data_IF_472453025913
#
_entry.id   IF_472453025913
#
_cell.length_a   1.000
_cell.length_b   1.000
_cell.length_c   1.000
_cell.angle_alpha   90.00
_cell.angle_beta   90.00
_cell.angle_gamma   90.00
#
_symmetry.space_group_name_H-M   'P 1'
#
loop_
_entity.id
_entity.type
_entity.pdbx_description
1 polymer ?
#
# COMPACT_ATOMS: atom_id res chain seq x y z
N UNK A 1 9.12 -16.68 -3.52
CA UNK A 1 9.49 -16.70 -2.22
C UNK A 1 9.76 -18.51 -1.40
N UNK A 2 10.33 -18.59 -0.76
CA UNK A 2 10.61 -20.07 -0.19
C UNK A 2 9.60 -19.91 1.10
N UNK A 3 9.66 -21.01 1.59
CA UNK A 3 8.73 -21.19 3.45
C UNK A 3 9.27 -20.21 4.41
N UNK A 4 10.14 -20.24 4.29
CA UNK A 4 11.46 -20.06 5.21
C UNK A 4 11.19 -18.53 5.45
N UNK A 5 11.85 -17.50 4.21
CA UNK A 5 11.61 -16.27 3.93
C UNK A 5 10.12 -15.98 3.59
N UNK A 6 9.03 -16.58 3.68
CA UNK A 6 7.38 -16.09 4.11
C UNK A 6 7.76 -16.40 5.46
N UNK A 7 7.80 -16.87 6.12
CA UNK A 7 7.79 -16.60 7.81
C UNK A 7 8.30 -15.46 8.40
N UNK A 8 9.46 -15.48 7.81
CA UNK A 8 10.63 -14.78 7.89
C UNK A 8 10.03 -13.04 7.28
N UNK A 9 8.92 -12.82 6.34
CA UNK A 9 8.15 -11.48 6.01
C UNK A 9 7.17 -11.37 6.69
N UNK A 10 6.27 -12.43 7.25
CA UNK A 10 5.77 -12.48 8.34
C UNK A 10 6.10 -11.81 10.04
N UNK A 11 7.36 -11.82 10.08
CA UNK A 11 7.61 -11.62 11.31
C UNK A 11 8.49 -10.08 11.00
N UNK A 12 8.63 -9.97 9.59
CA UNK A 12 9.19 -8.49 9.75
C UNK A 12 7.96 -7.46 10.05
N UNK A 13 6.85 -7.94 9.01
CA UNK A 13 5.64 -7.00 9.40
C UNK A 13 5.08 -6.83 10.59
N UNK A 14 4.97 -7.81 12.00
CA UNK A 14 4.94 -7.98 12.71
C UNK A 14 5.97 -8.66 13.60
N UNK A 15 7.19 -7.32 13.79
CA UNK A 15 7.71 -7.39 15.07
C UNK A 15 7.77 -7.63 16.17
N UNK A 16 8.17 -8.32 17.18
CA UNK A 16 8.64 -8.09 18.80
C UNK A 16 10.03 -7.21 19.06
N UNK A 17 10.92 -6.98 18.01
CA UNK A 17 12.07 -6.16 17.99
C UNK A 17 12.62 -5.99 16.67
N UNK A 18 13.09 -4.48 16.99
CA UNK A 18 14.01 -3.89 16.07
C UNK A 18 15.20 -3.62 16.09
N UNK A 19 15.83 -3.67 15.52
CA UNK A 19 17.17 -3.05 14.94
C UNK A 19 17.54 -1.66 14.01
N UNK A 20 17.78 -0.69 14.32
CA UNK A 20 18.07 0.21 13.98
C UNK A 20 19.35 0.42 13.24
N UNK A 21 19.87 0.46 12.33
CA UNK A 21 21.82 0.50 11.89
C UNK A 21 21.66 2.00 11.09
N UNK A 22 22.31 2.60 11.72
CA UNK A 22 22.15 4.22 10.72
C UNK A 22 22.79 4.96 11.90
N UNK A 23 22.42 6.73 11.17
CA UNK A 23 22.83 7.81 11.60
C UNK A 23 21.65 8.47 11.55
N UNK A 24 21.58 9.37 10.95
CA UNK A 24 20.25 10.48 10.87
C UNK A 24 18.60 9.65 10.70
N UNK A 25 18.64 9.20 9.92
CA UNK A 25 17.55 8.19 9.12
C UNK A 25 16.78 7.52 10.04
N UNK A 26 17.81 6.21 10.37
CA UNK A 26 17.90 5.79 11.37
C UNK A 26 17.11 6.34 12.77
N UNK A 27 17.76 7.21 12.93
CA UNK A 27 17.34 8.31 14.74
C UNK A 27 15.16 8.70 13.73
N UNK A 28 15.29 9.02 12.56
CA UNK A 28 14.01 9.55 12.64
C UNK A 28 12.98 8.01 12.43
N UNK A 29 13.92 7.05 12.06
CA UNK A 29 12.58 5.81 12.21
C UNK A 29 12.65 5.45 13.92
N UNK A 30 13.37 5.81 14.79
CA UNK A 30 12.92 5.43 16.05
C UNK A 30 11.93 6.51 16.55
N UNK A 31 12.05 7.42 16.10
CA UNK A 31 11.12 8.44 16.64
C UNK A 31 9.58 8.54 15.28
N UNK A 32 9.47 7.44 14.88
CA UNK A 32 8.16 7.45 13.59
C UNK A 32 7.86 6.25 14.34
N UNK A 33 8.91 5.28 14.90
CA UNK A 33 8.29 3.88 15.90
C UNK A 33 7.61 4.29 17.09
N UNK A 34 8.21 5.27 17.73
CA UNK A 34 7.87 5.81 18.89
C UNK A 34 6.57 6.83 18.64
N UNK A 35 6.17 7.25 17.58
CA UNK A 35 5.23 8.17 17.54
C UNK A 35 3.92 7.66 17.17
N UNK A 36 4.34 6.45 16.25
CA UNK A 36 3.15 5.46 15.99
C UNK A 36 2.37 4.57 16.86
N UNK A 37 3.54 4.47 18.28
CA UNK A 37 3.35 3.94 19.17
C UNK A 37 3.15 2.12 19.41
N UNK A 38 4.70 1.98 18.69
CA UNK A 38 5.44 0.79 18.63
C UNK A 38 6.04 0.26 19.87
N UNK A 39 5.07 -0.83 20.67
CA UNK A 39 5.50 -1.43 22.09
C UNK A 39 6.59 -2.26 21.93
N UNK A 40 7.46 -2.82 21.14
CA UNK A 40 8.46 -3.43 20.79
C UNK A 40 9.46 -2.86 21.37
N UNK A 41 10.55 -3.80 21.18
CA UNK A 41 12.33 -3.44 21.73
C UNK A 41 12.79 -2.69 20.30
N UNK A 42 13.37 -1.51 20.51
CA UNK A 42 13.57 -0.73 19.62
C UNK A 42 15.67 -0.84 20.17
N UNK A 43 16.38 -1.40 19.32
CA UNK A 43 18.03 -1.54 19.45
C UNK A 43 18.27 -0.92 18.23
N UNK A 44 19.34 0.56 18.43
CA UNK A 44 20.13 1.61 17.50
C UNK A 44 21.45 1.03 17.69
N UNK A 45 22.34 0.76 16.30
CA UNK A 45 23.11 0.11 16.45
C UNK A 45 23.97 1.20 15.33
N UNK A 46 25.29 2.00 16.27
CA UNK A 46 26.24 2.90 15.59
C UNK A 46 27.06 2.89 16.27
N UNK A 47 28.31 2.44 15.63
CA UNK A 47 29.43 2.28 16.48
C UNK A 47 30.14 3.65 17.57
N UNK A 48 29.49 4.85 16.88
CA UNK A 48 30.04 6.28 17.71
C UNK A 48 29.08 7.22 18.36
N UNK A 49 28.16 6.37 18.19
CA UNK A 49 26.71 7.24 19.38
C UNK A 49 26.50 6.49 20.20
N UNK A 50 26.29 7.03 21.75
CA UNK A 50 26.25 6.59 22.59
C UNK A 50 24.16 6.07 22.67
N UNK A 51 23.78 6.64 21.78
CA UNK A 51 22.04 6.67 22.45
C UNK A 51 21.95 7.22 20.66
N UNK A 52 20.78 7.09 20.15
CA UNK A 52 19.86 7.36 19.12
C UNK A 52 18.14 7.25 19.40
N UNK A 53 17.62 8.24 19.22
CA UNK A 53 16.29 8.68 19.61
C UNK A 53 16.07 7.90 20.99
N UNK A 54 16.73 8.58 22.03
CA UNK A 54 16.72 8.24 23.57
C UNK A 54 17.49 6.76 23.84
N UNK A 55 17.29 5.62 22.86
CA UNK A 55 17.44 4.60 23.19
C UNK A 55 19.28 4.49 22.75
N UNK A 56 19.48 3.19 23.84
CA UNK A 56 20.72 3.07 23.65
C UNK A 56 21.43 1.99 23.15
N UNK A 57 22.78 2.92 22.51
CA UNK A 57 22.97 2.10 21.04
C UNK A 57 24.22 0.65 21.37
N UNK A 58 24.21 -0.05 20.68
CA UNK A 58 24.83 -1.09 20.25
C UNK A 58 26.06 -0.79 19.40
N UNK A 59 26.91 -1.29 19.59
CA UNK A 59 28.18 -0.90 18.74
C UNK A 59 28.14 -1.46 17.12
N UNK A 60 27.94 -2.86 17.31
CA UNK A 60 27.87 -3.53 16.35
C UNK A 60 26.23 -4.46 16.48
N UNK A 61 25.69 -4.93 15.26
CA UNK A 61 24.60 -5.93 15.10
C UNK A 61 25.11 -7.33 16.09
N UNK A 62 26.39 -7.67 16.29
CA UNK A 62 26.55 -9.04 17.09
C UNK A 62 26.30 -8.61 18.69
N UNK A 63 26.25 -7.34 19.21
CA UNK A 63 25.95 -7.16 20.15
C UNK A 63 25.01 -7.11 20.57
N UNK A 64 24.02 -7.44 19.73
CA UNK A 64 22.59 -7.55 20.15
C UNK A 64 22.05 -8.64 20.88
N UNK A 65 20.82 -8.78 21.69
CA UNK A 65 20.42 -8.88 22.84
C UNK A 65 20.28 -10.63 22.00
N UNK A 66 19.19 -10.56 20.70
CA UNK A 66 19.17 -11.78 19.90
C UNK A 66 19.12 -11.50 17.96
N UNK A 67 18.86 -12.19 17.41
CA UNK A 67 18.66 -11.99 15.90
C UNK A 67 17.41 -11.49 15.70
N UNK A 68 17.66 -10.19 14.72
CA UNK A 68 16.11 -9.22 15.32
C UNK A 68 14.88 -9.75 14.05
N UNK A 69 13.67 -9.54 14.76
CA UNK A 69 12.32 -9.46 13.36
C UNK A 69 12.54 -8.76 12.49
N UNK A 70 12.85 -7.48 12.82
CA UNK A 70 12.72 -6.66 11.30
C UNK A 70 14.03 -5.81 11.87
N UNK A 71 14.87 -5.00 10.75
CA UNK A 71 16.14 -4.31 10.79
C UNK A 71 15.60 -2.99 9.48
N UNK A 72 15.87 -1.70 10.44
CA UNK A 72 16.57 -0.77 9.05
C UNK A 72 17.71 -0.45 8.68
N UNK A 73 17.97 -0.50 7.96
CA UNK A 73 19.37 -0.76 7.09
C UNK A 73 19.53 0.67 6.41
N UNK A 74 19.97 1.94 6.75
CA UNK A 74 20.67 3.07 6.40
C UNK A 74 22.31 3.57 6.47
N UNK A 75 22.75 2.72 6.19
CA UNK A 75 24.43 3.16 5.79
C UNK A 75 25.01 2.66 4.73
N UNK A 76 26.07 3.11 4.20
CA UNK A 76 26.98 3.08 2.82
C UNK A 76 26.60 1.60 2.30
N UNK A 77 26.79 1.52 0.58
CA UNK A 77 26.16 0.35 0.05
C UNK A 77 27.07 -0.58 0.20
N UNK A 78 28.45 -1.03 0.52
CA UNK A 78 29.51 -1.80 0.42
C UNK A 78 29.38 -2.27 2.26
N UNK A 79 28.89 -1.48 3.56
CA UNK A 79 29.33 -2.10 4.53
C UNK A 79 27.61 -2.68 4.88
N UNK A 80 26.75 -2.12 3.68
CA UNK A 80 25.01 -2.53 4.12
C UNK A 80 24.99 -4.01 3.17
N UNK A 81 26.00 -4.58 2.52
CA UNK A 81 25.92 -6.08 2.29
C UNK A 81 26.47 -6.58 3.09
N UNK A 82 27.73 -6.47 3.51
CA UNK A 82 28.66 -7.16 4.92
C UNK A 82 28.08 -7.27 5.90
N UNK A 83 26.95 -6.10 6.25
CA UNK A 83 26.00 -6.46 7.40
C UNK A 83 24.63 -6.77 7.12
N UNK A 84 24.15 -6.91 5.87
CA UNK A 84 23.06 -8.36 5.72
C UNK A 84 23.70 -9.91 5.57
N UNK A 85 25.07 -9.76 5.21
CA UNK A 85 25.65 -11.02 5.32
C UNK A 85 25.29 -11.56 6.92
N UNK A 86 25.80 -10.68 7.75
CA UNK A 86 25.78 -11.29 9.36
C UNK A 86 24.61 -11.17 9.71
N UNK A 87 23.65 -10.23 9.60
CA UNK A 87 22.54 -10.28 9.99
C UNK A 87 21.43 -11.75 9.56
N UNK A 88 22.23 -12.25 8.47
CA UNK A 88 21.48 -13.34 7.83
C UNK A 88 22.38 -14.92 8.58
N UNK A 89 23.30 -14.60 8.86
CA UNK A 89 24.35 -15.72 9.61
C UNK A 89 23.66 -15.64 11.13
N UNK A 90 23.05 -14.47 11.77
CA UNK A 90 22.40 -14.69 13.29
C UNK A 90 21.06 -15.17 13.00
N UNK A 91 20.47 -14.93 11.94
CA UNK A 91 19.34 -15.82 11.84
C UNK A 91 18.01 -14.32 11.98
N UNK A 92 18.63 -13.59 11.82
CA UNK A 92 17.74 -12.33 11.69
C UNK A 92 16.51 -12.24 10.64
N UNK A 93 15.06 -11.75 11.09
CA UNK A 93 13.70 -12.25 9.83
C UNK A 93 14.10 -11.57 8.92
N UNK A 94 13.78 -10.38 8.82
CA UNK A 94 13.76 -9.42 7.91
C UNK A 94 14.36 -7.70 7.65
N UNK A 95 14.99 -7.70 6.66
CA UNK A 95 15.53 -6.27 6.71
C UNK A 95 15.10 -5.18 5.31
N UNK A 96 14.85 -4.18 5.79
CA UNK A 96 14.81 -2.92 5.04
C UNK A 96 15.92 -2.70 5.23
N UNK A 97 16.36 -2.46 3.59
CA UNK A 97 17.47 -1.85 3.11
C UNK A 97 17.27 -0.66 2.09
N UNK A 98 17.06 0.73 3.30
CA UNK A 98 16.84 1.92 2.92
C UNK A 98 18.08 2.37 1.85
N UNK A 99 19.54 1.86 1.96
CA UNK A 99 20.26 2.18 1.31
C UNK A 99 20.27 2.35 -0.31
N UNK A 100 20.80 3.47 -0.99
CA UNK A 100 20.57 3.24 -2.94
C UNK A 100 22.19 3.34 -2.86
N UNK A 101 22.42 3.03 -3.79
CA UNK A 101 23.86 3.19 -4.98
C UNK A 101 23.62 1.70 -5.18
N UNK A 102 22.79 0.91 -5.83
CA UNK A 102 22.98 -0.42 -6.43
C UNK A 102 22.60 -0.08 -7.89
N UNK A 103 21.56 -1.18 -8.05
CA UNK A 103 20.89 -1.59 -9.65
C UNK A 103 20.28 -0.10 -10.11
N UNK A 104 20.14 0.73 -9.97
CA UNK A 104 19.75 2.45 -10.40
C UNK A 104 20.94 3.23 -10.80
N UNK A 105 21.72 3.06 -10.14
CA UNK A 105 23.27 3.51 -11.05
C UNK A 105 24.26 3.17 -12.09
N UNK A 106 23.46 1.75 -12.42
CA UNK A 106 24.46 1.64 -13.62
C UNK A 106 24.71 -0.12 -13.34
N UNK A 107 25.76 -0.70 -14.10
CA UNK A 107 26.49 -2.14 -14.12
C UNK A 107 27.13 -2.18 -12.87
N UNK A 108 28.33 -1.52 -12.37
CA UNK A 108 28.60 -1.29 -11.43
C UNK A 108 27.75 -1.91 -9.60
N UNK A 109 26.57 -1.07 -9.99
CA UNK A 109 25.03 -0.54 -8.86
C UNK A 109 24.77 -2.25 -9.15
N UNK A 110 24.82 -2.99 -10.31
CA UNK A 110 23.66 -4.43 -10.61
C UNK A 110 25.09 -5.35 -10.05
N UNK A 111 26.55 -5.17 -10.09
CA UNK A 111 26.61 -6.41 -9.46
C UNK A 111 27.23 -6.48 -7.66
N UNK A 112 27.07 -4.94 -7.48
CA UNK A 112 27.09 -4.92 -5.76
C UNK A 112 25.10 -5.41 -5.21
N UNK A 113 24.31 -4.99 -6.03
CA UNK A 113 23.07 -6.01 -5.90
C UNK A 113 22.90 -7.29 -6.05
N UNK A 114 23.74 -7.78 -6.88
CA UNK A 114 24.00 -9.32 -7.00
C UNK A 114 24.70 -9.85 -5.73
N UNK A 115 25.57 -9.10 -5.22
CA UNK A 115 26.52 -9.81 -3.73
C UNK A 115 25.46 -9.07 -2.50
N UNK A 116 24.41 -8.37 -2.41
CA UNK A 116 23.54 -8.03 -1.51
C UNK A 116 22.39 -9.14 -1.53
N UNK A 117 21.84 -9.23 -2.86
CA UNK A 117 20.98 -10.84 -3.06
C UNK A 117 21.51 -12.01 -1.86
N UNK A 118 22.85 -11.99 -2.24
CA UNK A 118 23.73 -13.67 -2.60
C UNK A 118 23.79 -13.49 -0.88
N UNK A 119 24.01 -12.26 -0.06
CA UNK A 119 24.49 -12.00 1.02
C UNK A 119 23.06 -12.14 2.31
N UNK A 120 21.90 -12.45 1.37
CA UNK A 120 20.61 -11.84 2.29
C UNK A 120 20.16 -13.59 2.71
N UNK A 121 20.65 -14.41 1.86
CA UNK A 121 20.03 -15.78 1.94
C UNK A 121 18.72 -15.93 2.32
N UNK A 122 18.00 -16.33 3.38
CA UNK A 122 16.59 -16.44 3.35
C UNK A 122 15.82 -15.26 4.44
N UNK A 123 16.56 -14.34 4.13
CA UNK A 123 16.37 -12.64 4.75
C UNK A 123 15.10 -12.54 3.80
N UNK A 124 13.84 -11.83 4.82
CA UNK A 124 13.04 -10.93 3.86
C UNK A 124 13.61 -9.75 3.70
N UNK A 125 14.38 -9.32 2.40
CA UNK A 125 14.84 -8.09 1.99
C UNK A 125 14.08 -7.06 1.18
N UNK A 126 13.47 -5.84 1.99
CA UNK A 126 12.65 -5.20 1.45
C UNK A 126 13.89 -3.64 0.66
N UNK A 127 13.71 -4.00 -0.86
CA UNK A 127 14.32 -2.86 -1.42
C UNK A 127 15.34 -3.46 -2.05
N UNK A 128 16.82 -3.07 -2.37
CA UNK A 128 17.22 -1.64 -1.66
C UNK A 128 16.92 -0.73 -2.62
N UNK A 129 17.23 0.59 -2.02
CA UNK A 129 16.62 1.88 -2.73
C UNK A 129 15.11 2.28 -2.33
N UNK A 130 14.51 1.67 -1.09
CA UNK A 130 13.34 1.52 -0.48
C UNK A 130 13.16 2.74 0.73
N UNK A 131 11.93 3.11 0.40
CA UNK A 131 11.48 3.96 2.13
C UNK A 131 11.11 2.56 3.52
N UNK A 132 10.89 2.05 3.04
CA UNK A 132 10.18 0.68 3.69
C UNK A 132 8.93 0.12 3.93
N UNK A 133 8.46 0.03 5.20
CA UNK A 133 7.55 -0.43 5.78
C UNK A 133 6.78 0.50 7.10
N UNK A 134 5.28 0.62 6.90
CA UNK A 134 4.75 0.72 8.07
C UNK A 134 3.29 -0.01 7.94
N UNK A 135 3.40 -0.80 9.39
CA UNK A 135 2.23 -1.30 9.23
C UNK A 135 1.60 -0.56 10.52
N UNK A 136 0.10 -0.29 10.36
CA UNK A 136 -0.72 0.84 10.98
C UNK A 136 -1.74 0.03 11.80
N UNK A 137 -1.31 -1.23 11.42
CA UNK A 137 -2.41 -2.36 12.03
C UNK A 137 -1.73 -2.44 13.56
N UNK A 138 -0.65 -3.29 14.07
CA UNK A 138 0.11 -3.21 14.73
C UNK A 138 1.40 -2.16 15.19
N UNK A 139 1.12 -0.96 14.48
CA UNK A 139 1.72 0.15 15.01
C UNK A 139 3.34 0.10 14.60
N UNK A 140 3.78 0.11 13.48
CA UNK A 140 5.02 -0.34 13.79
C UNK A 140 5.68 0.53 12.48
N UNK A 141 6.67 1.45 12.45
CA UNK A 141 6.99 2.58 10.76
C UNK A 141 8.55 2.44 10.79
N UNK A 142 8.93 0.89 10.13
CA UNK A 142 10.28 0.78 9.53
C UNK A 142 10.44 2.00 8.47
N UNK A 143 10.39 3.15 9.04
CA UNK A 143 10.27 4.38 8.17
C UNK A 143 10.85 5.76 8.01
N UNK A 144 11.68 6.20 7.06
CA UNK A 144 12.67 7.30 7.79
C UNK A 144 11.74 9.13 7.79
N UNK A 145 10.35 9.00 7.44
CA UNK A 145 9.68 10.28 7.18
C UNK A 145 8.42 10.48 7.91
N UNK A 146 7.71 11.38 8.36
CA UNK A 146 6.34 11.96 9.08
C UNK A 146 5.52 11.37 7.45
N UNK A 147 4.43 10.61 8.65
CA UNK A 147 3.53 10.15 7.74
C UNK A 147 2.15 10.07 8.27
N UNK A 148 0.95 10.31 7.93
CA UNK A 148 -0.21 10.76 7.83
C UNK A 148 -1.81 9.70 8.04
N UNK A 149 -0.97 8.62 7.60
CA UNK A 149 -2.01 7.38 7.42
C UNK A 149 -2.40 7.05 8.67
N UNK A 150 -3.78 6.43 8.74
CA UNK A 150 -4.37 5.83 9.84
C UNK A 150 -5.13 4.67 10.15
N UNK A 151 -5.24 3.79 11.09
CA UNK A 151 -6.01 2.56 11.04
C UNK A 151 -7.23 2.58 11.99
N UNK A 152 -8.71 2.00 11.54
CA UNK A 152 -9.82 2.04 12.48
C UNK A 152 -9.13 0.33 12.62
N UNK A 153 -8.40 -0.47 12.47
CA UNK A 153 -8.21 -1.91 12.86
C UNK A 153 -8.50 -2.69 11.60
N UNK A 154 -9.04 -1.73 10.50
CA UNK A 154 -8.76 -2.36 9.26
C UNK A 154 -8.20 -1.51 7.79
N UNK A 155 -7.76 -2.11 6.87
CA UNK A 155 -8.24 -0.96 5.61
C UNK A 155 -7.68 -1.54 4.34
N UNK A 156 -6.56 -0.96 3.64
CA UNK A 156 -5.59 -1.06 2.47
C UNK A 156 -4.19 -1.22 3.10
N UNK A 157 -3.86 -2.23 2.24
CA UNK A 157 -2.46 -2.56 1.56
C UNK A 157 -1.92 -1.87 0.30
N UNK A 158 -1.20 -0.53 1.01
CA UNK A 158 -0.57 -0.06 -0.45
C UNK A 158 0.83 -0.51 -0.51
N UNK A 159 1.41 -1.18 -1.93
CA UNK A 159 2.41 -1.48 -2.33
C UNK A 159 2.81 -1.03 -3.25
N UNK A 160 4.33 -0.29 -3.38
CA UNK A 160 4.45 1.07 -4.34
C UNK A 160 6.08 1.13 -4.88
N UNK A 161 6.55 1.23 -6.00
CA UNK A 161 7.53 0.73 -6.46
C UNK A 161 8.60 2.09 -6.19
N UNK A 162 8.01 3.54 -6.17
CA UNK A 162 8.50 4.93 -5.44
C UNK A 162 8.47 5.30 -4.32
N UNK A 163 9.47 5.47 -3.94
CA UNK A 163 9.66 6.53 -2.38
C UNK A 163 8.88 7.49 -2.47
N UNK A 164 9.17 8.43 -3.00
CA UNK A 164 8.37 9.53 -3.19
C UNK A 164 6.77 9.68 -2.89
N UNK A 165 6.15 8.87 -3.73
CA UNK A 165 4.90 8.64 -4.11
C UNK A 165 3.99 7.67 -2.74
N UNK A 166 5.19 6.87 -2.23
CA UNK A 166 4.47 6.42 -1.11
C UNK A 166 4.12 7.51 0.05
N UNK A 167 5.25 8.47 0.56
CA UNK A 167 4.87 9.57 1.20
C UNK A 167 3.50 10.60 0.93
N UNK A 168 3.36 10.90 -0.09
CA UNK A 168 2.86 11.25 -0.44
C UNK A 168 1.58 11.06 -0.29
N UNK A 169 1.30 9.57 -0.49
CA UNK A 169 0.36 8.84 -0.32
C UNK A 169 -0.65 8.52 0.78
N UNK A 170 0.74 8.28 2.40
CA UNK A 170 0.43 8.10 3.62
C UNK A 170 0.17 9.81 3.94
N UNK A 171 0.78 10.97 3.80
CA UNK A 171 -0.21 12.16 3.63
C UNK A 171 -1.05 13.21 3.23
N UNK A 172 -1.87 12.05 2.53
CA UNK A 172 -3.10 12.08 1.78
C UNK A 172 -4.19 12.74 3.38
N UNK A 173 -4.79 13.62 3.03
CA UNK A 173 -5.99 14.14 3.79
C UNK A 173 -7.25 13.65 3.91
N UNK A 174 -7.13 12.70 2.78
CA UNK A 174 -8.24 11.58 2.22
C UNK A 174 -8.53 10.59 3.76
N UNK A 175 -9.80 10.11 3.63
CA UNK A 175 -9.88 9.30 4.77
C UNK A 175 -9.63 7.95 4.43
N UNK A 176 -8.86 7.36 4.03
CA UNK A 176 -8.69 6.08 3.46
C UNK A 176 -8.33 5.10 4.78
N UNK A 177 -8.73 4.11 5.38
CA UNK A 177 -8.11 3.53 6.21
C UNK A 177 -7.11 2.78 5.68
N UNK A 178 -5.84 2.72 6.19
CA UNK A 178 -4.65 1.78 6.02
C UNK A 178 -4.63 0.68 6.91
N UNK A 179 -4.07 -0.06 6.32
CA UNK A 179 -3.22 -1.16 6.86
C UNK A 179 -1.96 -1.38 6.80
N UNK A 180 -1.26 -0.98 5.30
CA UNK A 180 0.03 -1.58 5.09
C UNK A 180 0.02 -0.38 4.16
N UNK A 181 1.61 0.29 4.56
CA UNK A 181 2.17 1.19 2.94
C UNK A 181 3.56 0.62 2.92
N UNK A 182 4.12 0.18 2.02
CA UNK A 182 5.14 -0.53 1.30
C UNK A 182 5.61 -0.06 0.66
N UNK A 183 6.85 0.70 0.77
CA UNK A 183 7.72 0.93 -0.79
C UNK A 183 8.64 -0.33 -0.73
N UNK A 184 8.93 -0.91 -1.84
CA UNK A 184 9.59 -2.06 -2.80
C UNK A 184 10.64 -1.73 -3.09
N UNK A 185 11.35 -0.31 -3.61
CA UNK A 185 12.32 0.33 -4.35
C UNK A 185 13.00 -0.81 -5.47
N UNK A 186 14.14 -1.40 -5.29
CA UNK A 186 14.32 -2.06 -6.55
C UNK A 186 14.08 -3.95 -6.93
N UNK A 187 13.46 -3.81 -5.16
CA UNK A 187 13.04 -5.43 -5.66
C UNK A 187 13.48 -5.80 -5.66
N UNK A 188 14.94 -6.21 -5.40
CA UNK A 188 16.03 -7.38 -5.34
C UNK A 188 16.05 -8.76 -4.78
N UNK A 189 14.60 -8.94 -3.37
CA UNK A 189 14.80 -10.25 -2.90
C UNK A 189 13.35 -10.18 -3.13
N UNK A 190 12.51 -9.56 -2.08
CA UNK A 190 10.83 -9.25 -1.99
C UNK A 190 11.01 -8.22 -3.35
N UNK A 191 9.35 -8.96 -3.78
CA UNK A 191 8.83 -8.25 -5.06
C UNK A 191 7.29 -7.67 -4.20
N UNK A 192 6.58 -7.10 -5.18
CA UNK A 192 5.23 -6.98 -5.16
C UNK A 192 4.45 -8.17 -4.75
N UNK A 193 4.29 -9.31 -5.62
CA UNK A 193 4.03 -10.45 -5.82
C UNK A 193 4.24 -11.06 -4.08
N UNK A 194 5.05 -11.04 -3.39
CA UNK A 194 5.23 -11.52 -2.39
C UNK A 194 4.83 -10.62 -1.22
N UNK A 195 4.58 -9.56 -1.35
CA UNK A 195 3.52 -9.02 -0.32
C UNK A 195 1.89 -8.95 -0.12
N UNK A 196 1.52 -9.18 -2.04
CA UNK A 196 0.35 -10.20 -2.40
C UNK A 196 -0.16 -11.26 -1.61
N UNK A 197 0.98 -12.12 -1.62
CA UNK A 197 0.71 -13.14 -1.21
C UNK A 197 0.57 -13.42 0.27
N UNK A 198 0.95 -12.69 0.97
CA UNK A 198 1.20 -13.15 2.41
C UNK A 198 -0.20 -11.83 3.07
N UNK A 199 -0.52 -11.04 2.77
CA UNK A 199 -1.12 -9.46 2.85
C UNK A 199 -2.47 -9.82 2.54
N UNK A 200 -2.74 -11.09 1.17
CA UNK A 200 -4.32 -11.46 0.64
C UNK A 200 -5.10 -12.02 1.53
N UNK A 201 -3.94 -12.85 2.74
CA UNK A 201 -4.69 -13.36 3.54
C UNK A 201 -4.71 -13.02 5.14
N UNK A 202 -4.70 -12.04 5.13
CA UNK A 202 -4.72 -11.33 6.40
C UNK A 202 -5.99 -10.48 6.13
N UNK A 203 -6.87 -10.59 7.39
CA UNK A 203 -8.48 -10.10 7.40
C UNK A 203 -8.65 -8.64 7.29
N UNK A 204 -7.55 -8.22 8.40
CA UNK A 204 -7.60 -6.43 8.41
C UNK A 204 -7.65 -5.84 7.32
N UNK A 205 -6.46 -6.71 5.68
CA UNK A 205 -6.39 -5.94 4.80
C UNK A 205 -7.75 -6.33 4.35
N UNK A 206 -8.83 -4.96 3.53
CA UNK A 206 -9.85 -5.26 2.95
C UNK A 206 -9.67 -4.88 1.11
N UNK A 207 -8.64 -4.20 0.65
CA UNK A 207 -8.54 -4.02 -0.94
C UNK A 207 -6.57 -4.50 -0.70
N UNK A 208 -5.80 -4.49 -1.87
CA UNK A 208 -4.25 -4.05 -2.07
C UNK A 208 -4.44 -3.09 -2.89
N UNK A 209 -3.65 -1.84 -2.62
CA UNK A 209 -3.55 -0.43 -4.03
C UNK A 209 -1.55 -0.68 -4.90
N UNK A 210 -1.63 -1.31 -5.71
CA UNK A 210 -0.56 -1.52 -6.37
C UNK A 210 0.38 -0.18 -6.78
N UNK A 211 1.20 0.40 -6.76
CA UNK A 211 1.99 1.68 -7.76
C UNK A 211 2.97 0.28 -8.43
N UNK A 212 2.42 0.44 -9.91
CA UNK A 212 3.56 -0.20 -10.74
C UNK A 212 4.28 0.43 -11.89
N UNK A 213 5.68 0.27 -11.70
CA UNK A 213 6.35 0.56 -13.01
C UNK A 213 6.92 -0.21 -13.88
N UNK A 214 6.93 -1.64 -13.12
CA UNK A 214 7.50 -2.45 -14.69
C UNK A 214 7.02 -4.16 -12.97
N UNK A 215 6.96 -5.16 -13.70
CA UNK A 215 6.58 -6.20 -12.86
C UNK A 215 8.14 -7.64 -13.69
N UNK A 216 8.43 -7.80 -13.11
CA UNK A 216 9.56 -8.58 -12.91
C UNK A 216 9.57 -10.24 -13.33
N UNK A 217 8.14 -11.07 -12.82
CA UNK A 217 7.71 -12.06 -13.09
C UNK A 217 6.40 -12.31 -13.41
N UNK A 218 5.68 -12.15 -14.14
CA UNK A 218 4.44 -11.97 -14.26
C UNK A 218 3.56 -13.22 -14.46
N UNK A 219 4.24 -14.42 -14.55
CA UNK A 219 3.60 -15.45 -14.10
C UNK A 219 3.20 -15.37 -12.44
N UNK A 220 4.22 -15.17 -11.90
CA UNK A 220 4.20 -15.06 -10.46
C UNK A 220 3.06 -14.14 -9.44
N UNK A 221 3.21 -13.51 -10.88
CA UNK A 221 1.97 -11.86 -10.08
C UNK A 221 1.18 -12.53 -10.27
N UNK A 222 0.73 -12.93 -11.74
CA UNK A 222 -0.50 -13.47 -12.05
C UNK A 222 -1.17 -14.54 -10.89
N UNK A 223 -0.63 -15.10 -10.49
CA UNK A 223 -0.89 -16.40 -9.77
C UNK A 223 -1.25 -16.03 -8.14
N UNK A 224 -0.53 -14.43 -7.39
CA UNK A 224 -0.78 -14.31 -6.32
C UNK A 224 -1.98 -13.41 -6.78
N UNK A 225 -2.28 -12.50 -7.68
CA UNK A 225 -3.10 -11.66 -8.06
C UNK A 225 -4.47 -12.77 -8.12
N UNK A 226 -4.89 -13.43 -8.74
CA UNK A 226 -5.87 -14.73 -8.48
C UNK A 226 -6.02 -15.01 -7.26
N UNK A 227 -5.31 -15.48 -6.49
CA UNK A 227 -5.36 -15.39 -5.21
C UNK A 227 -5.76 -14.85 -4.11
N UNK A 228 -5.51 -13.99 -4.20
CA UNK A 228 -5.84 -12.64 -4.10
C UNK A 228 -7.62 -12.16 -4.05
N UNK A 229 -8.26 -12.35 -5.40
CA UNK A 229 -9.06 -12.13 -6.05
C UNK A 229 -10.14 -13.60 -5.26
N UNK A 230 -9.47 -14.83 -5.37
CA UNK A 230 -9.96 -16.21 -4.65
C UNK A 230 -10.11 -15.41 -3.34
N UNK A 231 -9.50 -14.73 -2.10
CA UNK A 231 -9.67 -14.54 -1.03
C UNK A 231 -10.55 -13.38 -0.84
N UNK A 232 -11.47 -12.76 -1.74
CA UNK A 232 -11.86 -11.53 -1.82
C UNK A 232 -11.11 -10.23 -1.59
N UNK A 233 -10.09 -10.31 -1.81
CA UNK A 233 -9.65 -9.04 -1.46
C UNK A 233 -8.89 -8.26 -2.46
N UNK A 234 -10.04 -7.38 -3.13
CA UNK A 234 -9.95 -6.51 -4.52
C UNK A 234 -8.18 -5.97 -4.97
N UNK A 235 -7.65 -6.02 -6.05
CA UNK A 235 -6.47 -5.30 -6.50
C UNK A 235 -6.39 -3.73 -7.20
N UNK A 236 -6.16 -2.41 -6.45
CA UNK A 236 -6.68 -1.73 -7.20
C UNK A 236 -4.66 -1.28 -7.65
N UNK A 237 -4.43 -1.19 -9.28
CA UNK A 237 -3.63 -1.18 -9.70
C UNK A 237 -3.28 0.49 -10.43
N UNK A 238 -2.20 1.64 -9.60
CA UNK A 238 -1.69 2.74 -10.44
C UNK A 238 -0.08 2.34 -11.59
N UNK A 239 -0.46 2.06 -12.89
CA UNK A 239 0.28 2.20 -13.25
C UNK A 239 1.32 3.25 -13.99
N UNK A 240 2.45 3.54 -14.08
CA UNK A 240 3.07 4.26 -14.58
C UNK A 240 4.11 4.24 -15.69
N UNK A 241 4.63 5.14 -16.49
CA UNK A 241 5.26 4.74 -17.47
C UNK A 241 4.54 4.20 -18.89
N UNK A 242 3.34 4.44 -19.24
CA UNK A 242 2.52 4.27 -20.53
C UNK A 242 2.25 4.69 -21.21
N UNK A 243 2.97 6.11 -21.29
CA UNK A 243 3.16 6.65 -22.64
C UNK A 243 4.57 6.73 -22.70
N UNK A 244 5.16 7.43 -24.50
CA UNK A 244 6.16 6.83 -25.11
C UNK A 244 7.86 7.78 -24.00
N UNK A 245 7.22 9.27 -23.81
CA UNK A 245 7.95 9.50 -22.47
C UNK A 245 7.87 9.00 -21.40
N UNK A 246 7.17 8.71 -20.65
CA UNK A 246 6.89 7.80 -19.48
C UNK A 246 7.63 6.17 -19.53
N UNK A 247 7.71 5.94 -20.51
CA UNK A 247 8.45 4.83 -21.08
C UNK A 247 9.53 4.27 -20.97
N UNK A 248 10.27 5.61 -21.61
CA UNK A 248 11.60 5.89 -21.16
C UNK A 248 11.94 6.34 -19.92
N UNK A 249 11.20 6.96 -19.55
CA UNK A 249 12.06 7.61 -18.01
C UNK A 249 12.11 6.34 -17.04
N UNK A 250 11.20 5.67 -17.50
CA UNK A 250 10.84 4.36 -16.55
C UNK A 250 11.96 3.17 -16.20
N UNK A 251 12.37 3.08 -17.96
CA UNK A 251 13.56 2.72 -18.11
C UNK A 251 15.00 3.05 -17.44
N UNK A 252 14.75 4.37 -17.49
CA UNK A 252 16.44 5.07 -17.28
C UNK A 252 16.68 4.86 -15.55
N UNK A 253 14.78 5.15 -15.33
CA UNK A 253 15.17 4.78 -13.83
C UNK A 253 14.90 3.58 -13.00
N UNK A 254 14.56 2.10 -13.35
CA UNK A 254 14.94 1.11 -12.81
C UNK A 254 15.54 -0.02 -13.86
N UNK A 255 16.23 0.40 -14.58
CA UNK A 255 16.47 -0.72 -15.28
C UNK A 255 16.31 -2.03 -16.13
N UNK A 256 14.75 -2.01 -16.19
CA UNK A 256 13.39 -2.59 -16.53
C UNK A 256 12.74 -2.60 -17.72
N UNK A 257 12.18 -3.35 -18.43
CA UNK A 257 11.80 -3.06 -19.65
C UNK A 257 10.25 -2.70 -18.98
N UNK A 258 9.30 -1.88 -19.39
CA UNK A 258 8.61 -1.53 -19.46
C UNK A 258 7.36 -2.72 -20.63
N UNK A 259 6.94 -3.37 -20.43
CA UNK A 259 5.90 -4.22 -21.28
C UNK A 259 4.88 -2.78 -22.28
N UNK A 260 4.09 -3.43 -23.01
CA UNK A 260 3.66 -2.13 -23.75
C UNK A 260 2.00 -1.79 -22.42
N UNK A 261 1.38 -0.35 -22.77
CA UNK A 261 0.73 -0.46 -21.97
C UNK A 261 -0.88 -1.25 -22.02
N UNK A 262 -1.00 -1.72 -23.56
CA UNK A 262 -1.95 -2.57 -23.77
C UNK A 262 -1.75 -3.97 -23.24
N UNK A 263 -0.36 -4.56 -23.08
CA UNK A 263 -0.41 -5.60 -22.38
C UNK A 263 -0.55 -6.10 -21.02
N UNK A 264 -0.30 -4.65 -20.48
CA UNK A 264 -0.93 -4.56 -19.10
C UNK A 264 -2.41 -4.57 -18.45
N UNK A 265 -2.78 -3.76 -19.81
CA UNK A 265 -4.32 -3.58 -20.07
C UNK A 265 -5.08 -4.97 -19.71
N UNK A 266 -4.65 -6.24 -20.84
CA UNK A 266 -5.19 -6.99 -20.93
C UNK A 266 -5.08 -8.13 -20.21
N UNK A 267 -3.69 -8.19 -19.23
CA UNK A 267 -3.14 -8.74 -17.79
C UNK A 267 -4.04 -8.47 -17.32
N UNK A 268 -4.43 -6.97 -16.60
CA UNK A 268 -5.01 -6.38 -15.63
C UNK A 268 -6.64 -6.81 -15.99
N UNK A 269 -7.16 -7.11 -17.13
CA UNK A 269 -8.48 -7.42 -17.80
C UNK A 269 -8.68 -8.89 -16.86
N UNK A 270 -7.68 -9.83 -17.32
CA UNK A 270 -7.42 -11.17 -16.67
C UNK A 270 -7.14 -11.41 -15.62
N UNK A 271 -6.66 -10.61 -14.58
CA UNK A 271 -6.49 -10.89 -13.34
C UNK A 271 -7.85 -10.31 -12.69
N UNK A 272 -8.41 -9.62 -13.31
CA UNK A 272 -9.83 -8.89 -12.71
C UNK A 272 -8.79 -7.69 -11.43
N UNK A 273 -7.80 -6.94 -11.68
CA UNK A 273 -7.47 -6.19 -11.48
C UNK A 273 -7.75 -4.70 -11.75
N UNK A 274 -8.21 -3.65 -10.97
CA UNK A 274 -8.96 -2.37 -10.78
C UNK A 274 -7.95 -1.46 -11.08
N UNK A 275 -8.04 -1.17 -12.99
CA UNK A 275 -6.61 0.03 -12.77
C UNK A 275 -7.44 1.10 -12.57
N UNK A 276 -6.50 2.36 -12.15
CA UNK A 276 -6.75 3.83 -12.11
C UNK A 276 -5.37 4.71 -12.40
N UNK A 277 -5.72 6.26 -12.97
CA UNK A 277 -5.27 7.14 -13.62
C UNK A 277 -4.11 7.31 -12.91
N UNK A 278 -4.65 7.72 -11.54
CA UNK A 278 -4.11 9.25 -10.73
C UNK A 278 -4.47 8.21 -9.43
N UNK A 279 -3.27 8.61 -8.25
CA UNK A 279 -2.98 8.59 -7.04
C UNK A 279 -4.37 8.91 -6.60
N UNK A 280 -5.44 10.23 -6.58
CA UNK A 280 -6.79 10.26 -5.79
C UNK A 280 -7.25 9.26 -6.33
N UNK A 281 -7.48 8.69 -7.63
CA UNK A 281 -8.45 7.63 -7.90
C UNK A 281 -7.98 6.13 -7.34
N UNK A 282 -6.87 5.92 -7.17
CA UNK A 282 -6.05 4.88 -6.37
C UNK A 282 -6.73 5.00 -4.95
N UNK A 283 -6.22 6.03 -4.31
CA UNK A 283 -7.33 6.24 -2.78
C UNK A 283 -8.76 6.25 -2.64
N UNK A 284 -9.43 6.68 -3.63
CA UNK A 284 -10.74 6.96 -3.50
C UNK A 284 -11.47 5.58 -3.48
N UNK A 285 -10.99 4.86 -4.58
CA UNK A 285 -11.36 3.54 -4.74
C UNK A 285 -11.02 2.48 -3.77
N UNK A 286 -9.72 2.60 -3.29
CA UNK A 286 -9.64 1.57 -1.74
C UNK A 286 -10.38 2.26 -1.33
N UNK A 287 -10.46 3.60 -0.66
CA UNK A 287 -11.44 3.45 0.51
C UNK A 287 -12.67 3.17 -0.05
N UNK A 288 -13.31 3.23 -0.92
CA UNK A 288 -14.46 2.70 -1.18
C UNK A 288 -14.83 1.09 -1.36
N UNK A 289 -13.97 0.05 -1.57
CA UNK A 289 -13.72 -1.11 -1.02
C UNK A 289 -13.54 -1.48 0.32
N UNK A 290 -12.57 -0.69 1.04
CA UNK A 290 -12.28 -0.33 2.27
C UNK A 290 -13.97 -0.65 3.22
N UNK A 291 -14.39 0.06 2.68
CA UNK A 291 -15.64 1.07 3.69
C UNK A 291 -17.12 -0.20 3.53
N UNK A 292 -17.00 0.46 2.14
CA UNK A 292 -18.41 -0.44 1.15
C UNK A 292 -18.33 -1.92 0.58
N UNK A 293 -16.99 -2.14 0.11
CA UNK A 293 -16.99 -3.38 0.07
C UNK A 293 -17.37 -3.43 -1.31
N UNK A 294 -16.84 -5.08 -2.30
CA UNK A 294 -17.43 -4.80 -3.57
C UNK A 294 -18.53 -4.64 -3.98
N UNK A 295 -19.10 -3.67 -4.82
CA UNK A 295 -19.92 -3.32 -5.58
C UNK A 295 -20.79 -4.81 -6.35
N UNK A 296 -21.66 -5.63 -6.45
CA UNK A 296 -22.59 -7.03 -6.67
C UNK A 296 -22.75 -6.30 -8.31
N UNK A 297 -23.02 -5.24 -8.75
CA UNK A 297 -23.13 -5.08 -9.92
C UNK A 297 -22.99 -3.53 -10.38
N UNK A 298 -23.68 -3.08 -11.70
CA UNK A 298 -23.52 -1.78 -11.71
C UNK A 298 -25.10 -1.32 -11.47
N UNK A 299 -25.91 -1.38 -10.66
CA UNK A 299 -26.77 -1.09 -10.55
C UNK A 299 -27.11 0.01 -9.24
N UNK A 300 -27.33 1.37 -9.11
CA UNK A 300 -27.06 1.90 -8.04
C UNK A 300 -28.31 2.51 -7.81
N UNK A 301 -28.13 3.01 -6.15
CA UNK A 301 -29.70 4.19 -6.11
C UNK A 301 -28.58 5.63 -5.57
N UNK A 302 -28.90 6.84 -6.27
CA UNK A 302 -28.54 7.99 -5.80
C UNK A 302 -29.74 8.88 -5.14
N UNK A 303 -29.16 9.07 -4.21
CA UNK A 303 -29.81 10.21 -3.52
C UNK A 303 -29.58 11.46 -3.36
N UNK A 304 -30.15 12.34 -3.33
CA UNK A 304 -29.49 14.38 -3.34
C UNK A 304 -30.58 14.93 -3.12
N UNK A 305 -30.44 16.30 -2.62
CA UNK A 305 -31.44 17.24 -2.07
C UNK A 305 -31.38 17.94 -3.18
N UNK A 306 -30.83 18.00 -4.30
CA UNK A 306 -30.32 18.81 -5.26
C UNK A 306 -31.11 17.99 -7.30
N UNK A 307 -31.83 18.73 -7.88
CA UNK A 307 -31.90 18.34 -8.98
C UNK A 307 -30.79 18.66 -9.87
N UNK A 308 -29.65 18.95 -9.78
CA UNK A 308 -28.40 19.42 -10.17
C UNK A 308 -27.40 18.50 -9.83
N UNK A 309 -27.48 17.95 -8.46
CA UNK A 309 -26.70 16.72 -7.87
C UNK A 309 -27.52 15.40 -8.97
N UNK A 310 -28.28 15.51 -9.35
CA UNK A 310 -29.12 14.40 -9.95
C UNK A 310 -28.61 14.14 -11.12
N UNK A 311 -28.31 15.02 -11.98
CA UNK A 311 -28.13 15.57 -13.26
C UNK A 311 -26.51 14.78 -13.47
N UNK A 312 -25.71 15.61 -12.35
CA UNK A 312 -24.33 15.23 -12.71
C UNK A 312 -23.96 13.50 -12.04
N UNK A 313 -25.31 13.14 -11.17
CA UNK A 313 -24.83 11.73 -10.84
C UNK A 313 -25.22 10.75 -12.22
N UNK A 314 -26.39 11.00 -12.87
CA UNK A 314 -26.76 10.88 -14.04
C UNK A 314 -25.97 10.93 -15.32
N UNK A 315 -25.77 11.92 -15.55
CA UNK A 315 -24.40 12.16 -17.10
C UNK A 315 -22.97 11.28 -16.41
N UNK A 316 -22.94 11.66 -15.67
CA UNK A 316 -21.04 10.86 -14.79
C UNK A 316 -21.98 9.39 -15.18
N UNK A 317 -22.87 8.37 -14.16
CA UNK A 317 -22.98 7.59 -14.60
C UNK A 317 -22.75 6.86 -15.88
N UNK A 318 -23.88 7.28 -16.92
CA UNK A 318 -23.74 6.83 -17.95
C UNK A 318 -22.82 6.86 -18.65
N UNK A 319 -21.65 7.65 -18.37
CA UNK A 319 -20.40 7.61 -18.99
C UNK A 319 -19.29 6.11 -18.90
N UNK A 320 -19.73 5.92 -17.53
CA UNK A 320 -18.84 5.13 -16.64
C UNK A 320 -19.61 3.28 -16.73
N UNK A 321 -21.02 3.41 -17.34
CA UNK A 321 -22.16 2.57 -17.69
C UNK A 321 -22.80 2.05 -16.21
N UNK A 322 -22.69 3.21 -15.26
CA UNK A 322 -23.73 3.27 -14.39
C UNK A 322 -25.03 2.90 -14.25
N UNK A 323 -25.93 1.78 -13.71
CA UNK A 323 -27.46 2.09 -14.46
C UNK A 323 -28.35 2.76 -12.77
N UNK A 324 -28.59 3.75 -13.18
CA UNK A 324 -29.49 4.33 -12.07
C UNK A 324 -31.64 3.29 -12.57
N UNK A 325 -32.18 2.68 -12.19
CA UNK A 325 -33.15 2.05 -12.40
C UNK A 325 -34.40 2.43 -11.24
N UNK A 326 -35.12 2.86 -12.57
CA UNK A 326 -36.28 3.32 -11.75
C UNK A 326 -36.80 2.02 -10.41
N UNK A 327 -37.43 3.19 -9.25
CA UNK A 327 -38.13 2.53 -8.34
C UNK A 327 -39.50 1.71 -8.98
N UNK A 328 -39.65 0.39 -8.14
CA UNK A 328 -40.72 -0.38 -8.54
C UNK A 328 -42.01 0.19 -8.42
N UNK A 329 -43.16 0.07 -8.57
CA UNK A 329 -44.50 0.72 -8.49
C UNK A 329 -44.46 0.52 -7.10
N UNK A 330 -44.33 -0.39 -6.73
CA UNK A 330 -44.28 -0.09 -4.88
C UNK A 330 -44.09 0.54 -4.08
N UNK A 331 -41.98 0.52 -4.40
CA UNK A 331 -41.39 1.57 -3.71
C UNK A 331 -41.43 2.77 -4.18
N UNK A 332 -42.01 3.17 -5.31
CA UNK A 332 -42.26 4.70 -5.89
C UNK A 332 -43.57 5.64 -4.90
N UNK A 333 -45.05 4.31 -4.99
CA UNK A 333 -45.52 4.68 -3.51
C UNK A 333 -45.72 5.30 -2.48
N UNK A 334 -44.82 4.12 -2.13
CA UNK A 334 -43.99 4.71 -0.60
C UNK A 334 -43.54 5.64 -0.50
N UNK A 335 -42.33 6.41 -1.49
CA UNK A 335 -41.20 7.18 -1.71
C UNK A 335 -42.12 8.74 -1.60
N UNK A 336 -43.46 8.29 -2.43
CA UNK A 336 -44.28 9.37 -2.42
C UNK A 336 -44.90 9.83 -1.51
N UNK A 337 -45.40 9.07 -0.28
CA UNK A 337 -45.49 9.41 0.83
C UNK A 337 -44.90 9.94 1.74
N UNK A 338 -43.71 9.97 1.84
CA UNK A 338 -42.58 10.26 2.43
C UNK A 338 -41.94 11.92 1.73
N UNK A 339 -42.43 11.98 0.76
CA UNK A 339 -41.79 12.80 0.43
C UNK A 339 -42.06 14.69 0.61
N UNK A 340 -41.84 15.21 -0.29
CA UNK A 340 -42.86 16.46 -0.57
C UNK A 340 -43.30 16.51 -2.16
N UNK A 341 -44.12 17.22 -1.81
CA UNK A 341 -45.08 17.03 -3.27
C UNK A 341 -44.33 17.86 -4.62
N UNK A 342 -42.92 18.03 -4.32
CA UNK A 342 -42.66 18.91 -5.48
C UNK A 342 -41.28 17.82 -5.09
N UNK A 343 -40.91 16.80 -4.94
CA UNK A 343 -40.32 16.00 -5.18
C UNK A 343 -40.04 14.65 -6.36
N UNK A 344 -39.48 14.43 -7.38
CA UNK A 344 -40.29 13.76 -8.49
C UNK A 344 -39.30 12.37 -8.01
N UNK A 345 -40.35 11.16 -8.37
CA UNK A 345 -39.64 9.50 -7.62
C UNK A 345 -39.28 9.11 -9.19
N UNK A 346 -37.91 9.47 -8.82
CA UNK A 346 -36.82 9.00 -9.68
C UNK A 346 -35.64 8.56 -9.06
N UNK A 347 -34.62 7.55 -9.87
CA UNK A 347 -33.38 7.18 -9.41
C UNK A 347 -32.41 8.07 -10.81
N UNK A 348 -31.44 8.90 -10.14
CA UNK A 348 -31.53 9.24 -8.89
C UNK A 348 -32.30 9.93 -8.08
N UNK A 349 -32.74 10.06 -6.79
CA UNK A 349 -33.69 10.50 -6.09
C UNK A 349 -33.49 11.95 -5.74
N UNK A 350 -33.57 12.73 -6.12
CA UNK A 350 -33.80 14.31 -5.65
C UNK A 350 -34.94 14.44 -4.48
N UNK A 351 -34.37 14.50 -3.54
CA UNK A 351 -35.86 14.36 -2.30
C UNK A 351 -36.03 16.06 -1.55
N UNK A 352 -35.40 17.05 -2.59
CA UNK A 352 -35.70 18.33 -2.44
C UNK A 352 -35.18 18.57 -0.76
N UNK A 353 -34.92 19.83 -0.37
CA UNK A 353 -35.14 20.85 0.23
C UNK A 353 -36.37 20.68 1.41
N UNK A 354 -37.51 21.18 1.52
CA UNK A 354 -38.71 21.07 2.24
C UNK A 354 -38.74 20.24 3.55
N UNK A 355 -38.30 19.01 3.35
CA UNK A 355 -38.06 18.07 3.93
C UNK A 355 -37.17 18.22 5.50
N UNK A 356 -36.42 19.22 5.40
CA UNK A 356 -35.10 19.62 6.08
C UNK A 356 -35.69 19.90 7.52
N UNK A 357 -34.93 19.68 8.86
CA UNK A 357 -35.59 20.14 9.75
C UNK A 357 -36.47 19.48 10.53
N UNK A 358 -37.04 18.75 9.83
CA UNK A 358 -38.62 17.68 10.17
C UNK A 358 -38.14 16.76 10.57
N UNK A 359 -37.79 16.27 12.03
CA UNK A 359 -37.25 15.28 12.47
C UNK A 359 -38.12 14.21 12.29
N UNK A 360 -39.42 13.50 12.15
CA UNK A 360 -40.46 12.87 11.76
C UNK A 360 -39.89 12.22 10.53
N UNK A 361 -39.42 13.00 9.31
CA UNK A 361 -39.19 12.80 7.91
C UNK A 361 -37.50 12.64 7.72
N UNK A 362 -36.26 12.75 8.53
CA UNK A 362 -35.54 12.84 8.26
C UNK A 362 -34.46 11.87 8.76
N UNK A 363 -35.43 11.07 10.63
CA UNK A 363 -34.65 10.59 11.56
C UNK A 363 -34.25 9.26 10.71
N UNK A 364 -33.75 8.41 10.96
CA UNK A 364 -33.88 6.86 10.90
C UNK A 364 -34.98 6.09 11.23
N UNK A 365 -35.98 5.24 10.93
CA UNK A 365 -36.74 4.48 10.96
C UNK A 365 -36.83 3.08 11.58
#
# INVERSE_FOLDING_TARGET
MNQKQRQNLERLLNPRHLAIIGGRDAEAVAKECERIGFTGQIWPVNPKREKIGGFKCFASVEDLPEAPDAVYLAIPREAAISTVKRLAEMGASGVVCYTAGFSEIGAEGTELEKSLVSASGDLALVGPNCYGVINYIDKVALWPFPHGGASPGYGAAIITQSGMLSSDLTMSQRSLPFAYMISVGNQSVLRLEDFIDVLCTKPEVKAIGLHIEGVKDISRFSEVALKALEAGVPIVALKTGSSEIGSELTVSHTASLSGSDDLFQALFDRLGIIRVSHPVQLLETLKYLCVAGIPKGKRLVGLTCSGGGATLLADHAEKIGLEFTRPSKKTAKRLTRLLHYTATVSNPLDYTTPIWGIPERVLPV
#
